data_IF_303976024609
#
_entry.id   IF_303976024609
#
_cell.length_a   1.000
_cell.length_b   1.000
_cell.length_c   1.000
_cell.angle_alpha   90.00
_cell.angle_beta   90.00
_cell.angle_gamma   90.00
#
_symmetry.space_group_name_H-M   'P 1'
#
loop_
_entity.id
_entity.type
_entity.pdbx_description
1 polymer ?
#
# COMPACT_ATOMS: atom_id res chain seq x y z
N UNK A 1 8.10 -21.80 5.00
CA UNK A 1 8.97 -20.40 4.56
C UNK A 1 9.05 -19.17 6.15
N UNK A 2 9.55 -18.70 5.86
CA UNK A 2 10.15 -17.71 6.88
C UNK A 2 9.65 -16.53 6.70
N UNK A 3 9.15 -16.27 8.51
CA UNK A 3 8.28 -14.95 8.51
C UNK A 3 9.28 -13.67 7.96
N UNK A 4 10.25 -14.02 8.64
CA UNK A 4 11.70 -13.13 8.25
C UNK A 4 12.51 -13.72 7.59
N UNK A 5 13.23 -12.72 6.75
CA UNK A 5 14.41 -13.44 6.36
C UNK A 5 15.68 -11.96 6.10
N UNK A 6 16.92 -12.01 6.44
CA UNK A 6 17.86 -11.18 6.51
C UNK A 6 18.80 -11.74 5.28
N UNK A 7 19.18 -10.64 4.23
CA UNK A 7 20.31 -10.29 3.37
C UNK A 7 21.24 -9.98 3.92
N UNK A 8 22.62 -10.60 4.33
CA UNK A 8 24.03 -10.57 4.81
C UNK A 8 24.19 -9.76 4.43
N UNK A 9 24.30 -9.90 2.48
CA UNK A 9 25.13 -9.04 1.74
C UNK A 9 24.21 -7.75 1.58
N UNK A 10 23.68 -7.10 2.04
CA UNK A 10 23.06 -5.59 2.02
C UNK A 10 21.95 -5.02 3.25
N UNK A 11 22.21 -6.22 4.06
CA UNK A 11 21.66 -5.66 5.84
C UNK A 11 20.55 -5.40 5.57
N UNK A 12 19.31 -5.65 4.56
CA UNK A 12 17.76 -5.67 4.60
C UNK A 12 17.44 -6.69 5.21
N UNK A 13 16.57 -6.32 5.46
CA UNK A 13 15.80 -7.19 6.35
C UNK A 13 14.26 -7.33 5.46
N UNK A 14 13.40 -8.36 5.38
CA UNK A 14 12.51 -9.25 4.54
C UNK A 14 11.59 -9.48 5.29
N UNK A 15 10.11 -9.07 5.26
CA UNK A 15 8.94 -9.63 5.99
C UNK A 15 7.54 -10.29 4.94
N UNK A 16 7.42 -11.37 4.95
CA UNK A 16 6.82 -12.29 4.28
C UNK A 16 5.11 -11.94 4.51
N UNK A 17 4.91 -10.99 3.28
CA UNK A 17 3.43 -10.52 3.23
C UNK A 17 2.87 -11.42 1.64
N UNK A 18 2.02 -12.17 2.09
CA UNK A 18 1.22 -13.09 1.29
C UNK A 18 2.05 -13.98 0.32
N UNK A 19 2.45 -13.73 -0.85
CA UNK A 19 3.23 -15.08 -1.36
C UNK A 19 4.52 -13.99 -1.89
N UNK A 20 5.64 -12.72 -1.47
CA UNK A 20 6.08 -12.24 -1.91
C UNK A 20 6.62 -11.32 0.01
N UNK A 21 8.17 -11.77 -0.33
CA UNK A 21 8.76 -11.38 0.84
C UNK A 21 9.35 -9.20 0.60
N UNK A 22 8.87 -8.49 1.25
CA UNK A 22 8.95 -7.18 1.30
C UNK A 22 9.71 -6.38 2.29
N UNK A 23 10.06 -5.13 1.82
CA UNK A 23 11.71 -4.91 2.72
C UNK A 23 10.72 -4.22 4.30
N UNK A 24 11.46 -5.27 5.26
CA UNK A 24 10.94 -4.69 6.86
C UNK A 24 11.98 -3.82 7.36
N UNK A 25 10.97 -2.30 7.39
CA UNK A 25 11.38 -1.20 8.11
C UNK A 25 11.30 0.34 7.38
N UNK A 26 10.51 0.36 6.21
CA UNK A 26 9.86 1.81 5.75
C UNK A 26 8.70 1.75 6.22
N UNK A 27 8.57 1.52 7.47
CA UNK A 27 7.63 2.32 8.18
C UNK A 27 8.26 3.72 8.52
N UNK A 28 8.48 5.02 7.32
CA UNK A 28 8.26 6.40 7.77
C UNK A 28 7.22 7.01 8.01
N UNK A 29 6.71 7.58 9.65
CA UNK A 29 5.73 7.80 9.54
C UNK A 29 4.70 8.64 8.72
N UNK A 30 3.55 8.15 8.17
CA UNK A 30 2.58 8.83 7.26
C UNK A 30 2.36 10.38 7.74
N UNK A 31 3.21 10.87 8.64
CA UNK A 31 3.04 12.35 9.05
C UNK A 31 3.60 13.49 8.02
N UNK A 32 4.10 12.64 6.82
CA UNK A 32 4.17 14.10 5.84
C UNK A 32 3.02 14.32 5.11
N UNK A 33 2.52 15.44 5.01
CA UNK A 33 2.15 15.81 3.98
C UNK A 33 1.47 15.46 2.77
N UNK A 34 0.27 15.04 2.93
CA UNK A 34 0.27 14.19 1.42
C UNK A 34 0.21 15.02 0.36
N UNK A 35 1.74 15.22 -0.02
CA UNK A 35 1.90 15.70 -1.36
C UNK A 35 0.99 15.73 -2.63
N UNK A 36 1.29 16.52 -3.84
CA UNK A 36 -0.05 17.11 -4.38
C UNK A 36 -0.12 15.95 -5.29
N UNK A 37 1.14 15.07 -5.45
CA UNK A 37 0.71 13.71 -5.95
C UNK A 37 -0.20 12.38 -4.84
N UNK A 38 0.30 12.69 -3.73
CA UNK A 38 -0.86 11.60 -2.92
C UNK A 38 -2.11 12.57 -2.67
N UNK A 39 -2.31 13.78 -3.30
CA UNK A 39 -3.69 14.27 -2.67
C UNK A 39 -4.94 13.57 -3.99
N UNK A 40 -3.92 13.74 -5.09
CA UNK A 40 -4.47 13.12 -6.56
C UNK A 40 -5.14 11.87 -6.50
N UNK A 41 -3.87 11.01 -5.67
CA UNK A 41 -3.88 9.46 -6.23
C UNK A 41 -5.08 8.88 -4.89
N UNK A 42 -5.54 10.27 -3.65
CA UNK A 42 -6.52 9.76 -2.68
C UNK A 42 -8.02 9.83 -3.44
N UNK A 43 -7.85 11.41 -4.53
CA UNK A 43 -8.80 11.93 -5.21
C UNK A 43 -9.65 10.90 -6.10
N UNK A 44 -8.60 10.01 -6.81
CA UNK A 44 -8.32 8.91 -7.97
C UNK A 44 -9.44 7.39 -7.10
N UNK A 45 -8.67 7.39 -6.26
CA UNK A 45 -9.20 5.71 -5.10
C UNK A 45 -10.96 6.59 -4.79
N UNK A 46 -11.34 7.80 -4.08
CA UNK A 46 -12.27 8.04 -4.22
C UNK A 46 -13.75 8.07 -5.24
N UNK A 47 -12.72 8.56 -5.95
CA UNK A 47 -13.87 8.70 -7.29
C UNK A 47 -14.01 7.09 -7.72
N UNK A 48 -13.03 6.22 -8.34
CA UNK A 48 -13.12 4.84 -8.51
C UNK A 48 -13.61 4.11 -7.62
N UNK A 49 -14.07 4.59 -6.27
CA UNK A 49 -14.83 4.23 -4.53
C UNK A 49 -16.24 4.24 -5.43
N UNK A 50 -16.15 5.33 -5.54
CA UNK A 50 -17.74 6.40 -5.54
C UNK A 50 -18.61 5.23 -7.28
N UNK A 51 -17.77 5.46 -8.26
CA UNK A 51 -18.36 4.65 -9.67
C UNK A 51 -18.36 3.42 -9.20
N UNK A 52 -17.79 2.42 -7.93
CA UNK A 52 -18.29 1.21 -7.66
C UNK A 52 -19.52 1.21 -7.02
N UNK A 53 -19.15 2.20 -6.15
CA UNK A 53 -20.73 1.92 -5.06
C UNK A 53 -22.24 2.87 -6.10
N UNK A 54 -21.99 3.33 -7.03
CA UNK A 54 -22.89 4.20 -7.90
C UNK A 54 -23.36 2.65 -8.63
N UNK A 55 -22.48 1.79 -9.43
CA UNK A 55 -23.01 1.04 -9.79
C UNK A 55 -23.40 0.14 -9.33
N UNK A 56 -23.11 -0.34 -7.99
CA UNK A 56 -24.00 -0.80 -7.49
C UNK A 56 -25.27 -0.73 -6.54
N UNK A 57 -25.22 0.80 -6.49
CA UNK A 57 -26.61 1.06 -6.31
C UNK A 57 -27.67 1.52 -7.90
N UNK A 58 -26.67 1.11 -8.84
CA UNK A 58 -28.10 1.17 -10.12
C UNK A 58 -28.65 -0.40 -10.13
N UNK A 59 -27.73 -1.62 -10.17
CA UNK A 59 -27.93 -2.76 -10.09
C UNK A 59 -28.66 -3.40 -9.14
N UNK A 60 -29.30 -2.29 -7.87
CA UNK A 60 -30.55 -2.61 -6.57
C UNK A 60 -31.57 -2.27 -7.42
#
# INVERSE_FOLDING_TARGET
MEEFITDERTGLRYELVGDYYLIAGEDEPEGRPIGIWGQRHLRYIRSAAMEIVSSELIYC
#
